data_IF_782175500297
#
_entry.id   IF_782175500297
#
_cell.length_a   1.000
_cell.length_b   1.000
_cell.length_c   1.000
_cell.angle_alpha   90.00
_cell.angle_beta   90.00
_cell.angle_gamma   90.00
#
_symmetry.space_group_name_H-M   'P 1'
#
loop_
_entity.id
_entity.type
_entity.pdbx_description
1 polymer ?
#
# COMPACT_ATOMS: atom_id res chain seq x y z
N UNK A 1 -14.72 15.33 15.96
CA UNK A 1 -14.19 15.41 17.64
C UNK A 1 -12.88 16.44 17.78
N UNK A 2 -12.14 16.08 16.18
CA UNK A 2 -11.07 16.96 16.26
C UNK A 2 -11.39 18.96 16.40
N UNK A 3 -12.45 18.90 15.17
CA UNK A 3 -13.06 20.59 15.69
C UNK A 3 -13.14 20.85 16.91
N UNK A 4 -13.82 19.82 17.98
CA UNK A 4 -14.42 20.39 18.91
C UNK A 4 -13.56 20.53 20.07
N UNK A 5 -12.46 19.22 20.13
CA UNK A 5 -11.29 18.80 21.12
C UNK A 5 -10.22 20.54 20.86
N UNK A 6 -10.41 21.29 19.97
CA UNK A 6 -9.19 21.61 19.42
C UNK A 6 -8.03 21.57 19.06
N UNK A 7 -8.30 20.34 18.18
CA UNK A 7 -6.76 19.62 17.60
C UNK A 7 -6.69 20.65 16.64
N UNK A 8 -5.11 20.98 16.57
CA UNK A 8 -5.16 22.17 15.25
C UNK A 8 -3.80 20.98 14.28
N UNK A 9 -4.14 20.91 12.81
CA UNK A 9 -3.05 20.35 12.14
C UNK A 9 -2.02 21.22 11.75
N UNK A 10 -0.46 20.46 11.54
CA UNK A 10 0.45 21.45 10.81
C UNK A 10 0.12 22.27 10.06
N UNK A 11 -0.02 23.86 9.63
CA UNK A 11 -0.11 24.45 8.12
C UNK A 11 0.96 23.94 7.11
N UNK A 12 0.73 23.89 6.14
CA UNK A 12 1.38 23.45 4.95
C UNK A 12 1.89 25.06 4.68
N UNK A 13 3.27 24.51 4.55
CA UNK A 13 4.64 25.99 4.81
C UNK A 13 5.76 25.20 4.23
N UNK A 14 6.30 26.13 3.08
CA UNK A 14 7.93 26.07 2.93
C UNK A 14 8.91 25.13 3.56
N UNK A 15 8.59 25.68 5.11
CA UNK A 15 9.68 24.34 6.63
C UNK A 15 9.21 23.22 6.81
N UNK A 16 7.77 23.09 6.25
CA UNK A 16 6.96 21.81 6.49
C UNK A 16 7.08 20.99 5.34
N UNK A 17 7.53 21.41 3.90
CA UNK A 17 7.74 20.45 2.67
C UNK A 17 8.94 19.59 2.65
N UNK A 18 9.13 18.98 3.98
CA UNK A 18 10.13 17.66 4.20
C UNK A 18 9.63 17.00 5.43
N UNK A 19 10.41 15.97 4.92
CA UNK A 19 10.50 14.75 6.11
C UNK A 19 10.37 15.02 7.37
N UNK A 20 9.27 15.06 8.14
CA UNK A 20 9.04 15.34 10.08
C UNK A 20 9.46 14.34 10.51
N UNK A 21 9.97 12.93 9.91
CA UNK A 21 10.22 12.18 10.67
C UNK A 21 11.67 12.20 11.61
N UNK A 22 11.10 11.31 12.33
CA UNK A 22 12.55 11.87 13.57
C UNK A 22 13.96 10.93 12.63
N UNK A 23 13.89 10.23 11.98
CA UNK A 23 15.34 9.85 11.06
C UNK A 23 14.96 10.25 9.96
N UNK A 24 14.55 11.38 9.97
CA UNK A 24 14.20 12.34 8.27
C UNK A 24 14.92 11.80 7.34
N UNK A 25 16.47 11.89 7.23
CA UNK A 25 17.57 11.68 6.11
C UNK A 25 17.06 10.24 5.93
N UNK A 26 17.36 9.54 6.75
CA UNK A 26 16.84 7.70 6.15
C UNK A 26 15.51 7.77 5.84
N UNK A 27 14.63 8.37 6.11
CA UNK A 27 12.97 8.51 5.49
C UNK A 27 12.52 10.08 4.98
N UNK A 28 13.28 9.89 3.36
CA UNK A 28 12.46 11.26 2.65
C UNK A 28 11.46 11.27 2.40
N UNK A 29 10.96 12.36 2.04
CA UNK A 29 9.65 12.04 1.46
C UNK A 29 9.23 11.60 0.12
N UNK A 30 10.09 11.84 -0.90
CA UNK A 30 10.00 10.49 -1.80
C UNK A 30 11.31 9.77 -1.76
N UNK A 31 11.15 8.25 -2.27
CA UNK A 31 9.95 8.15 -2.23
C UNK A 31 8.90 7.30 -0.93
N UNK A 32 9.73 7.44 -0.06
CA UNK A 32 8.78 7.18 1.29
C UNK A 32 7.72 7.01 1.20
N UNK A 33 7.15 8.37 1.07
CA UNK A 33 5.18 9.05 1.81
C UNK A 33 4.30 7.97 0.35
N UNK A 34 4.82 8.01 -0.63
CA UNK A 34 4.07 7.00 -1.63
C UNK A 34 4.16 5.64 -1.55
N UNK A 35 5.40 5.06 -0.92
CA UNK A 35 4.96 3.92 0.07
C UNK A 35 4.55 3.36 1.02
N UNK A 36 4.63 4.29 1.95
CA UNK A 36 4.19 4.53 3.50
C UNK A 36 2.45 4.37 3.24
N UNK A 37 1.56 5.32 2.15
CA UNK A 37 0.60 5.26 1.99
C UNK A 37 -0.11 4.78 0.94
N UNK A 38 0.28 3.13 1.11
CA UNK A 38 -0.11 2.20 0.01
C UNK A 38 -1.42 2.06 -0.55
N UNK A 39 -2.63 1.70 -0.12
CA UNK A 39 -3.76 1.41 -0.13
C UNK A 39 -4.54 2.47 -0.76
N UNK A 40 -3.79 4.25 0.04
CA UNK A 40 -4.78 5.21 -0.05
C UNK A 40 -4.51 5.96 -1.76
N UNK A 41 -3.13 5.26 -1.97
CA UNK A 41 -2.57 6.22 -3.24
C UNK A 41 -2.92 5.18 -4.35
N UNK A 42 -2.23 3.94 -4.43
CA UNK A 42 -2.47 2.61 -5.62
C UNK A 42 -2.71 1.66 -4.33
N UNK A 43 -3.50 0.39 -5.27
CA UNK A 43 -2.99 -0.84 -4.85
C UNK A 43 -3.08 -2.00 -5.61
N UNK A 44 -1.79 -2.74 -5.51
CA UNK A 44 -1.70 -3.86 -6.36
C UNK A 44 -2.58 -4.71 -5.88
N UNK A 45 -2.69 -4.90 -4.37
CA UNK A 45 -3.75 -6.26 -3.59
C UNK A 45 -4.77 -6.07 -4.30
N UNK A 46 -5.92 -4.97 -4.63
CA UNK A 46 -6.69 -4.38 -5.20
C UNK A 46 -7.22 -4.85 -6.69
N UNK A 47 -5.76 -4.88 -7.35
CA UNK A 47 -5.69 -5.56 -8.73
C UNK A 47 -5.97 -6.81 -8.88
N UNK A 48 -5.04 -7.77 -7.44
CA UNK A 48 -5.52 -9.48 -7.62
C UNK A 48 -6.83 -9.29 -7.49
N UNK A 49 -7.62 -8.86 -6.31
CA UNK A 49 -8.91 -9.41 -6.18
C UNK A 49 -9.79 -8.89 -6.95
N UNK A 50 -9.35 -7.78 -7.66
CA UNK A 50 -10.78 -7.65 -8.72
C UNK A 50 -11.50 -8.61 -9.87
N UNK A 51 -10.40 -9.37 -10.44
CA UNK A 51 -10.91 -10.74 -10.99
C UNK A 51 -12.27 -11.03 -10.58
N UNK A 52 -12.45 -11.21 -8.98
CA UNK A 52 -13.53 -12.04 -8.07
C UNK A 52 -14.42 -11.58 -7.96
N UNK A 53 -14.21 -9.94 -7.87
CA UNK A 53 -15.10 -8.88 -7.69
C UNK A 53 -15.88 -8.30 -9.14
N UNK A 54 -15.41 -8.69 -9.84
CA UNK A 54 -15.56 -8.74 -11.36
C UNK A 54 -16.89 -9.77 -11.49
N UNK A 55 -16.75 -10.84 -10.97
CA UNK A 55 -17.86 -12.10 -11.31
C UNK A 55 -18.96 -11.84 -9.88
N UNK A 56 -18.92 -11.27 -9.29
CA UNK A 56 -19.94 -10.63 -7.94
C UNK A 56 -20.75 -9.25 -8.45
N UNK A 57 -20.39 -8.87 -9.21
CA UNK A 57 -21.15 -7.66 -9.81
C UNK A 57 -22.16 -7.82 -10.72
N UNK A 58 -22.84 -7.15 -10.32
CA UNK A 58 -24.77 -7.53 -11.43
C UNK A 58 -24.31 -7.35 -12.94
N UNK A 59 -24.10 -5.64 -12.57
CA UNK A 59 -24.03 -4.96 -13.79
C UNK A 59 -22.57 -4.19 -13.67
N UNK A 60 -22.15 -4.12 -15.61
CA UNK A 60 -20.77 -3.40 -15.29
C UNK A 60 -20.75 -1.52 -14.53
N UNK A 61 -22.34 -0.64 -15.31
CA UNK A 61 -22.62 0.07 -14.19
C UNK A 61 -22.25 0.71 -12.91
N UNK A 62 -22.00 -1.00 -11.96
CA UNK A 62 -21.28 -1.11 -10.83
C UNK A 62 -19.68 -0.69 -10.48
N UNK A 63 -19.45 -1.49 -11.59
CA UNK A 63 -17.74 -1.64 -11.28
C UNK A 63 -17.36 0.16 -11.17
N UNK A 64 -17.32 1.24 -11.62
CA UNK A 64 -17.16 2.66 -11.23
C UNK A 64 -17.22 2.96 -9.75
N UNK A 65 -18.44 2.35 -9.10
CA UNK A 65 -18.35 2.81 -7.52
C UNK A 65 -17.95 1.69 -7.20
N UNK A 66 -17.57 0.08 -7.62
CA UNK A 66 -17.04 -1.23 -6.71
C UNK A 66 -15.52 -0.83 -6.64
N UNK A 67 -15.22 -0.69 -7.98
CA UNK A 67 -13.31 -0.24 -8.18
C UNK A 67 -12.85 1.14 -7.57
N UNK A 68 -13.49 1.86 -8.15
CA UNK A 68 -13.26 3.75 -8.19
C UNK A 68 -13.78 4.01 -7.10
N UNK A 69 -14.83 3.66 -6.45
CA UNK A 69 -15.33 4.21 -5.64
C UNK A 69 -14.62 3.75 -4.16
N UNK A 70 -14.62 2.77 -3.99
CA UNK A 70 -13.39 2.10 -2.95
C UNK A 70 -11.99 2.88 -2.36
N UNK A 71 -11.62 2.94 -3.62
CA UNK A 71 -10.20 3.17 -3.52
C UNK A 71 -10.32 4.95 -2.85
N UNK A 72 -11.81 6.02 -3.74
CA UNK A 72 -11.69 7.32 -3.40
C UNK A 72 -11.77 7.30 -1.48
N UNK A 73 -13.01 6.16 -1.07
CA UNK A 73 -13.26 6.51 0.41
C UNK A 73 -12.32 5.69 1.07
N UNK A 74 -11.12 4.63 0.91
CA UNK A 74 -9.87 4.70 1.73
C UNK A 74 -8.93 5.50 1.54
N UNK A 75 -8.86 6.34 -0.18
CA UNK A 75 -8.01 7.23 0.43
C UNK A 75 -8.69 8.87 1.31
N UNK A 76 -9.76 8.76 1.48
CA UNK A 76 -10.18 9.77 2.71
C UNK A 76 -9.96 9.42 4.05
N UNK A 77 -10.25 8.10 4.21
CA UNK A 77 -9.73 7.66 5.44
C UNK A 77 -8.55 7.75 6.25
N UNK A 78 -7.30 7.40 4.67
CA UNK A 78 -5.92 7.75 5.11
C UNK A 78 -5.91 8.61 5.63
N UNK A 79 -6.32 10.16 4.87
CA UNK A 79 -6.31 11.46 5.28
C UNK A 79 -6.12 11.92 6.23
N UNK A 80 -7.88 10.98 6.61
CA UNK A 80 -8.31 11.84 8.17
C UNK A 80 -7.62 11.06 9.44
N UNK A 81 -7.12 9.68 9.16
CA UNK A 81 -5.93 8.99 9.76
C UNK A 81 -5.01 9.77 9.97
N UNK A 82 -4.18 10.44 8.74
CA UNK A 82 -2.96 11.26 8.81
C UNK A 82 -3.28 12.63 9.50
N UNK A 83 -4.46 13.31 9.53
CA UNK A 83 -5.19 14.34 10.17
C UNK A 83 -4.45 14.21 11.52
N UNK A 84 -5.74 13.35 12.17
CA UNK A 84 -5.65 13.07 13.36
C UNK A 84 -4.11 12.76 14.18
N UNK A 85 -3.67 11.91 13.38
CA UNK A 85 -1.88 11.39 13.85
C UNK A 85 -1.06 12.87 14.10
N UNK A 86 -1.29 13.36 13.04
CA UNK A 86 -0.72 14.79 13.21
C UNK A 86 -1.11 15.46 14.12
N UNK A 87 -2.35 15.93 14.96
CA UNK A 87 -2.52 16.59 16.05
C UNK A 87 -3.21 15.95 17.20
N UNK A 88 -3.11 14.76 17.67
CA UNK A 88 -3.89 14.02 18.47
C UNK A 88 -2.98 14.57 19.72
N UNK A 89 -1.35 13.89 19.60
CA UNK A 89 -0.54 14.25 20.68
C UNK A 89 0.11 15.66 21.14
N UNK A 90 -0.25 16.46 20.45
CA UNK A 90 0.02 18.00 20.48
C UNK A 90 1.18 18.50 19.39
N UNK A 91 1.18 17.48 18.07
CA UNK A 91 1.74 18.22 17.16
C UNK A 91 2.90 16.81 16.70
N UNK A 92 3.31 16.71 15.64
CA UNK A 92 4.05 15.76 14.83
C UNK A 92 5.32 15.42 15.39
N UNK A 93 5.91 16.32 16.40
CA UNK A 93 7.02 16.04 16.88
C UNK A 93 6.85 14.73 18.20
N UNK A 94 5.88 15.72 18.78
CA UNK A 94 5.16 14.43 19.81
C UNK A 94 5.23 12.84 19.51
N UNK A 95 4.39 13.41 18.48
CA UNK A 95 4.18 11.82 17.60
C UNK A 95 5.35 10.99 17.26
N UNK A 96 6.31 11.87 17.06
CA UNK A 96 7.44 11.15 17.18
C UNK A 96 8.26 10.19 17.91
N UNK A 97 8.31 10.84 19.18
CA UNK A 97 8.85 10.36 20.37
C UNK A 97 7.73 9.31 21.16
N UNK A 98 6.13 9.50 20.86
CA UNK A 98 5.60 8.46 21.45
C UNK A 98 5.96 7.16 21.05
N UNK A 99 5.74 7.31 19.03
CA UNK A 99 6.58 6.28 18.04
C UNK A 99 7.43 5.35 18.22
N UNK A 100 8.32 6.31 18.48
CA UNK A 100 9.67 5.84 18.84
C UNK A 100 9.74 4.75 20.74
N UNK A 101 8.83 5.43 21.14
CA UNK A 101 8.73 4.30 23.09
C UNK A 101 8.03 3.45 22.74
N UNK A 102 6.90 3.46 21.85
CA UNK A 102 5.95 2.13 21.26
C UNK A 102 6.89 1.79 20.01
N UNK A 103 7.72 1.77 20.10
CA UNK A 103 8.66 0.91 19.11
C UNK A 103 7.79 0.78 17.43
N UNK A 104 7.37 1.82 17.05
CA UNK A 104 6.69 1.91 15.73
C UNK A 104 5.42 1.00 15.65
N UNK A 105 4.79 0.67 16.80
CA UNK A 105 3.68 -0.02 17.00
C UNK A 105 2.05 1.37 16.58
N UNK A 106 1.73 1.57 14.59
CA UNK A 106 0.71 1.71 14.82
C UNK A 106 -1.20 1.54 14.92
N UNK A 107 -0.61 0.42 15.01
CA UNK A 107 -2.16 -0.28 15.95
C UNK A 107 -2.06 0.24 17.33
N UNK A 108 -1.03 0.31 18.16
CA UNK A 108 -1.20 0.68 19.64
C UNK A 108 -1.83 2.31 19.20
N UNK A 109 -1.48 3.07 18.11
CA UNK A 109 -1.73 4.49 18.29
C UNK A 109 -3.10 4.38 17.76
N UNK A 110 -3.82 4.12 16.82
CA UNK A 110 -5.14 3.56 16.47
C UNK A 110 -5.61 3.89 17.46
N UNK A 111 -5.87 2.67 18.80
CA UNK A 111 -6.42 1.99 19.84
C UNK A 111 -6.49 3.20 20.71
N UNK A 112 -5.44 3.91 20.99
CA UNK A 112 -5.06 5.08 21.88
C UNK A 112 -5.78 5.86 21.61
N UNK A 113 -6.12 6.78 19.83
CA UNK A 113 -6.84 7.94 19.27
C UNK A 113 -8.33 7.52 19.42
N UNK A 114 -8.53 5.86 19.08
CA UNK A 114 -10.14 5.67 19.34
C UNK A 114 -10.76 5.97 20.83
N UNK A 115 -9.65 5.43 21.86
CA UNK A 115 -10.71 5.05 23.23
C UNK A 115 -10.54 6.90 23.65
N UNK A 116 -9.50 7.53 22.70
CA UNK A 116 -9.13 8.99 23.46
C UNK A 116 -10.03 10.22 23.34
N UNK A 117 -10.38 10.22 21.85
CA UNK A 117 -11.24 11.09 20.99
C UNK A 117 -12.85 10.29 20.84
N UNK A 118 -13.36 9.50 20.59
CA UNK A 118 -14.05 8.72 20.47
C UNK A 118 -15.40 8.61 21.80
N UNK A 119 -14.38 8.25 22.98
CA UNK A 119 -14.49 7.88 24.23
C UNK A 119 -15.40 6.44 24.38
N UNK A 120 -15.90 5.81 25.18
CA UNK A 120 -15.95 3.94 25.56
C UNK A 120 -16.83 3.09 23.99
N UNK A 121 -17.83 3.55 24.05
CA UNK A 121 -18.63 3.60 22.70
C UNK A 121 -17.91 4.07 21.29
N UNK A 122 -17.53 5.15 20.86
CA UNK A 122 -17.26 5.35 20.09
C UNK A 122 -15.60 4.63 19.51
N UNK A 123 -14.70 4.64 20.63
CA UNK A 123 -13.80 3.81 20.69
C UNK A 123 -13.98 2.33 20.52
N UNK A 124 -15.21 1.32 20.90
CA UNK A 124 -15.17 -0.18 20.53
C UNK A 124 -16.11 0.17 18.69
N UNK A 125 -16.40 1.22 18.60
CA UNK A 125 -17.06 0.75 17.40
C UNK A 125 -15.45 0.92 15.85
N UNK A 126 -14.55 2.02 16.31
CA UNK A 126 -13.53 1.94 15.53
C UNK A 126 -12.68 1.01 16.16
N UNK A 127 -12.12 0.39 17.19
CA UNK A 127 -11.64 -0.70 17.08
C UNK A 127 -12.32 -2.21 16.48
N UNK A 128 -13.80 -1.56 16.33
CA UNK A 128 -14.48 -3.14 15.41
C UNK A 128 -14.14 -3.11 14.28
N UNK A 129 -14.55 -1.51 13.07
CA UNK A 129 -13.73 -1.26 12.07
C UNK A 129 -12.64 -1.40 12.06
N UNK A 130 -11.62 -1.10 12.93
CA UNK A 130 -10.37 -1.24 12.14
C UNK A 130 -9.62 -2.58 12.51
N UNK A 131 -10.24 -3.61 13.31
CA UNK A 131 -9.75 -4.88 13.70
C UNK A 131 -10.21 -5.85 12.29
N UNK A 132 -11.47 -5.25 11.91
CA UNK A 132 -12.29 -6.39 11.20
C UNK A 132 -11.57 -6.34 10.26
N UNK A 133 -11.30 -4.99 9.26
CA UNK A 133 -10.79 -4.89 7.89
C UNK A 133 -9.30 -5.81 7.55
N UNK A 134 -8.55 -5.21 8.72
CA UNK A 134 -7.12 -6.10 8.84
C UNK A 134 -7.63 -8.17 8.60
N UNK A 135 -8.74 -8.16 9.42
CA UNK A 135 -8.64 -9.42 9.56
C UNK A 135 -9.60 -10.21 8.06
N UNK A 136 -10.72 -9.40 7.90
CA UNK A 136 -10.97 -10.06 6.40
C UNK A 136 -10.45 -10.08 5.27
N UNK A 137 -9.36 -8.63 5.29
CA UNK A 137 -8.50 -9.10 4.24
C UNK A 137 -7.27 -9.72 4.40
N UNK A 138 -7.02 -10.16 5.65
CA UNK A 138 -6.19 -11.02 5.80
C UNK A 138 -6.40 -12.54 5.49
N UNK A 139 -7.57 -12.68 6.14
CA UNK A 139 -8.31 -14.11 5.49
C UNK A 139 -8.14 -14.30 3.62
N UNK A 140 -8.42 -13.08 2.94
CA UNK A 140 -8.25 -13.52 2.02
C UNK A 140 -7.05 -13.47 1.29
N UNK A 141 -5.81 -12.88 1.90
CA UNK A 141 -4.81 -12.76 1.54
C UNK A 141 -3.79 -14.56 1.78
N UNK A 142 -4.76 -14.96 2.78
CA UNK A 142 -3.97 -16.48 3.48
C UNK A 142 -4.91 -17.24 2.35
N UNK A 143 -5.99 -17.42 1.76
CA UNK A 143 -6.44 -18.03 0.61
C UNK A 143 -5.65 -17.77 -0.37
N UNK A 144 -5.83 -17.04 -1.00
CA UNK A 144 -4.79 -16.22 -2.13
C UNK A 144 -3.78 -17.03 -1.83
N UNK A 145 -3.05 -17.16 -1.11
CA UNK A 145 -1.58 -17.61 -0.96
C UNK A 145 -1.48 -19.02 -1.21
N UNK A 146 -2.10 -19.84 -0.37
CA UNK A 146 -2.76 -21.54 -0.50
C UNK A 146 -3.12 -21.87 -1.48
N UNK A 147 -3.92 -20.58 -2.30
CA UNK A 147 -4.32 -21.49 -3.79
C UNK A 147 -3.34 -21.24 -4.52
N UNK A 148 -2.03 -20.33 -4.69
CA UNK A 148 -1.26 -20.17 -5.44
C UNK A 148 -0.18 -21.06 -5.24
N UNK A 149 -0.02 -21.35 -3.84
CA UNK A 149 0.68 -22.85 -3.58
C UNK A 149 0.36 -23.62 -3.88
N UNK A 150 -0.67 -24.15 -4.25
CA UNK A 150 -1.60 -25.19 -4.61
C UNK A 150 -1.27 -25.18 -5.79
N UNK A 151 -1.30 -23.77 -6.60
CA UNK A 151 -1.39 -24.30 -8.28
C UNK A 151 -0.10 -24.69 -8.62
N UNK A 152 1.13 -24.01 -7.91
CA UNK A 152 3.01 -24.28 -8.35
C UNK A 152 2.80 -25.34 -8.17
N UNK A 153 2.38 -26.23 -7.06
CA UNK A 153 2.62 -27.50 -6.55
C UNK A 153 1.64 -28.43 -6.92
N UNK A 154 0.93 -27.64 -8.33
CA UNK A 154 -0.42 -28.37 -8.82
C UNK A 154 -1.00 -29.67 -7.79
N UNK A 155 -1.46 -29.64 -6.64
CA UNK A 155 -2.28 -30.07 -5.43
C UNK A 155 -3.47 -29.36 -5.52
N UNK A 156 -4.34 -30.19 -5.98
CA UNK A 156 -5.85 -30.01 -5.87
C UNK A 156 -6.33 -29.82 -4.89
N UNK A 157 -7.02 -28.80 -4.23
CA UNK A 157 -7.74 -28.00 -3.05
C UNK A 157 -9.27 -28.91 -2.65
N UNK A 158 -9.34 -29.78 -3.01
CA UNK A 158 -10.70 -30.12 -3.01
C UNK A 158 -10.96 -31.30 -1.82
N UNK A 159 -9.59 -31.93 -0.98
CA UNK A 159 -9.85 -32.75 0.36
C UNK A 159 -9.31 -31.66 1.09
N UNK A 160 -10.23 -31.36 2.46
CA UNK A 160 -9.34 -30.65 3.69
C UNK A 160 -8.12 -30.93 4.38
N UNK A 161 -7.86 -32.45 3.56
CA UNK A 161 -6.18 -32.34 4.45
C UNK A 161 -5.30 -31.78 4.04
N UNK A 162 -5.61 -31.85 2.19
CA UNK A 162 -4.86 -31.28 1.44
C UNK A 162 -4.81 -29.71 1.26
N UNK A 163 -5.95 -29.28 1.99
CA UNK A 163 -6.05 -27.81 2.31
C UNK A 163 -5.29 -27.14 3.70
N UNK A 164 -5.14 -28.12 4.65
CA UNK A 164 -4.48 -27.73 6.19
C UNK A 164 -3.45 -28.31 5.76
N UNK A 165 -2.61 -28.88 4.96
CA UNK A 165 -1.03 -29.42 4.45
C UNK A 165 -0.92 -28.22 4.02
N UNK A 166 -0.96 -27.41 3.17
CA UNK A 166 -1.13 -26.10 2.24
C UNK A 166 -0.93 -24.76 3.41
N UNK A 167 -2.28 -24.55 4.39
CA UNK A 167 -2.19 -23.63 5.24
C UNK A 167 -1.32 -23.59 5.90
N UNK A 168 -1.26 -24.65 7.06
CA UNK A 168 -0.68 -24.64 8.24
C UNK A 168 0.73 -24.03 8.65
N UNK A 169 1.44 -24.26 6.96
CA UNK A 169 3.12 -23.69 7.09
C UNK A 169 2.81 -22.40 6.97
N UNK A 170 1.82 -21.71 5.83
CA UNK A 170 1.37 -20.62 5.39
C UNK A 170 1.00 -19.81 6.87
N UNK A 171 0.38 -20.31 8.07
CA UNK A 171 -0.07 -19.84 9.03
C UNK A 171 1.14 -19.59 9.68
N UNK A 172 2.31 -20.71 10.01
CA UNK A 172 3.06 -20.58 10.83
C UNK A 172 4.03 -19.76 10.27
N UNK A 173 4.61 -19.43 8.90
CA UNK A 173 5.32 -18.62 8.49
C UNK A 173 4.93 -17.46 8.60
N UNK A 174 3.34 -16.87 8.68
CA UNK A 174 2.81 -15.79 8.83
C UNK A 174 2.87 -15.04 10.55
N UNK A 175 2.48 -16.50 11.01
CA UNK A 175 2.63 -15.99 12.56
C UNK A 175 4.12 -16.06 13.58
N UNK A 176 4.95 -16.57 12.40
CA UNK A 176 6.31 -15.90 13.44
C UNK A 176 7.08 -14.51 12.74
N UNK A 177 6.65 -14.56 11.04
CA UNK A 177 6.71 -12.76 10.34
C UNK A 177 6.10 -11.86 11.42
N UNK A 178 4.72 -12.10 11.71
CA UNK A 178 3.94 -10.83 12.26
C UNK A 178 4.60 -10.82 13.92
N UNK A 179 5.40 -11.65 14.52
CA UNK A 179 6.33 -11.27 16.05
C UNK A 179 7.11 -10.03 15.36
N UNK A 180 7.32 -9.85 14.53
CA UNK A 180 8.52 -8.88 13.30
C UNK A 180 7.99 -7.20 14.09
N UNK A 181 8.97 -6.18 14.07
CA UNK A 181 8.66 -4.66 13.91
C UNK A 181 7.19 -5.13 12.93
N UNK A 182 6.31 -4.27 13.77
CA UNK A 182 5.27 -3.64 12.79
C UNK A 182 5.91 -2.60 11.40
N UNK A 183 6.38 -1.68 12.07
CA UNK A 183 7.42 -0.87 11.19
C UNK A 183 7.62 -1.15 9.83
N UNK A 184 8.96 -2.42 9.59
CA UNK A 184 9.16 -2.90 9.29
C UNK A 184 8.65 -3.57 7.91
N UNK A 185 7.53 -4.36 8.78
CA UNK A 185 6.41 -5.18 7.97
C UNK A 185 5.52 -4.60 7.28
N UNK A 186 5.24 -3.23 7.85
CA UNK A 186 4.10 -2.32 6.99
C UNK A 186 5.29 -2.03 6.08
N UNK A 187 5.94 -1.76 5.83
CA UNK A 187 7.36 -1.59 4.79
C UNK A 187 7.35 -2.05 3.64
N UNK A 188 7.86 -3.57 3.98
CA UNK A 188 8.24 -4.50 2.66
C UNK A 188 6.32 -4.91 2.59
N UNK A 189 5.44 -4.88 3.43
CA UNK A 189 4.16 -5.35 2.82
C UNK A 189 3.52 -3.76 1.67
N UNK A 190 3.66 -2.78 2.75
CA UNK A 190 3.31 -2.11 0.98
C UNK A 190 4.36 -1.56 -0.01
N UNK A 191 5.93 -1.74 -0.05
CA UNK A 191 6.44 -1.76 -1.02
C UNK A 191 5.83 -2.80 -1.78
N UNK A 192 5.87 -4.28 -1.42
CA UNK A 192 6.10 -5.65 -2.18
C UNK A 192 4.32 -4.82 -3.11
N UNK A 193 3.01 -4.58 -2.13
CA UNK A 193 1.57 -3.97 -2.77
C UNK A 193 2.13 -3.01 -3.60
N UNK A 194 2.60 -1.87 -3.55
CA UNK A 194 3.02 -0.70 -4.97
C UNK A 194 3.51 -1.51 -6.39
N UNK A 195 4.49 -2.06 -5.92
CA UNK A 195 5.61 -2.94 -7.35
C UNK A 195 4.64 -3.89 -7.79
N UNK A 196 3.66 -4.67 -7.24
CA UNK A 196 2.59 -5.28 -8.06
C UNK A 196 1.60 -4.28 -8.65
N UNK A 197 0.96 -3.26 -8.19
CA UNK A 197 0.80 -2.32 -9.13
C UNK A 197 1.16 -1.42 -10.03
N UNK A 198 2.88 -1.67 -10.13
CA UNK A 198 3.34 -1.15 -11.02
C UNK A 198 3.64 -1.84 -12.54
N UNK A 199 3.72 -3.33 -11.78
CA UNK A 199 2.98 -4.26 -12.82
C UNK A 199 1.86 -4.38 -13.63
N UNK A 200 0.66 -4.42 -13.08
CA UNK A 200 -0.32 -4.14 -13.22
C UNK A 200 -0.55 -3.19 -14.56
N UNK A 201 -0.19 -1.99 -13.54
CA UNK A 201 -0.25 -0.63 -14.80
C UNK A 201 0.41 -0.31 -16.13
N UNK A 202 1.38 -1.15 -16.14
CA UNK A 202 2.02 -1.38 -17.41
C UNK A 202 1.42 -2.29 -18.29
N UNK A 203 0.57 -3.68 -17.15
CA UNK A 203 -0.47 -4.33 -18.35
C UNK A 203 -1.14 -3.46 -18.98
N UNK A 204 -2.09 -2.72 -18.01
CA UNK A 204 -3.31 -2.47 -18.78
C UNK A 204 -3.03 -1.06 -19.81
N UNK A 205 -1.35 -0.68 -19.37
CA UNK A 205 -1.34 0.76 -20.14
C UNK A 205 -1.21 -0.09 -21.54
N UNK A 206 -0.06 -1.41 -21.90
CA UNK A 206 -0.29 -1.83 -23.24
C UNK A 206 -1.61 -2.35 -23.55
N UNK A 207 -2.56 -3.01 -22.79
CA UNK A 207 -4.00 -3.27 -23.08
C UNK A 207 -4.45 -1.74 -23.70
N UNK A 208 -4.41 -1.07 -23.19
CA UNK A 208 -5.07 0.34 -23.82
C UNK A 208 -4.52 0.69 -24.70
N UNK A 209 -3.25 0.45 -25.49
CA UNK A 209 -2.88 1.09 -26.25
C UNK A 209 -2.90 0.20 -27.47
N UNK A 210 -3.13 -1.16 -27.31
CA UNK A 210 -3.79 -2.13 -28.57
C UNK A 210 -4.81 -1.90 -28.35
N UNK A 211 -5.62 -1.83 -27.71
CA UNK A 211 -7.31 -1.39 -27.84
C UNK A 211 -7.53 0.41 -28.37
N UNK A 212 -6.42 0.99 -28.58
CA UNK A 212 -6.20 2.10 -29.75
C UNK A 212 -6.82 3.27 -28.58
N UNK A 213 -6.99 3.04 -26.90
CA UNK A 213 -7.93 3.83 -25.95
C UNK A 213 -6.54 4.75 -25.52
N UNK A 214 -7.11 5.51 -24.64
CA UNK A 214 -6.14 6.34 -23.91
C UNK A 214 -5.07 5.95 -22.94
N UNK A 215 -4.45 5.33 -23.20
CA UNK A 215 -3.03 4.61 -22.63
C UNK A 215 -2.12 5.30 -21.62
N UNK A 216 -2.55 7.07 -22.22
CA UNK A 216 -1.87 7.58 -20.73
C UNK A 216 -2.62 7.49 -19.26
N UNK A 217 -3.61 7.63 -19.09
CA UNK A 217 -4.47 6.88 -17.75
C UNK A 217 -3.44 6.56 -17.20
N UNK A 218 -3.10 5.31 -17.53
CA UNK A 218 -2.01 4.29 -16.94
C UNK A 218 -0.94 4.53 -17.21
N UNK A 219 -0.51 5.38 -18.14
CA UNK A 219 1.06 5.40 -18.06
C UNK A 219 1.91 6.23 -17.25
N UNK A 220 1.22 7.49 -17.25
CA UNK A 220 1.17 8.35 -16.07
C UNK A 220 1.59 7.83 -14.48
N UNK A 221 0.68 6.70 -13.89
CA UNK A 221 1.18 6.49 -12.95
C UNK A 221 2.40 5.25 -12.84
N UNK A 222 1.79 4.34 -14.59
CA UNK A 222 3.07 3.27 -14.42
C UNK A 222 4.64 3.74 -14.11
N UNK A 223 4.82 4.60 -15.00
CA UNK A 223 5.96 5.44 -14.77
C UNK A 223 6.36 6.02 -13.45
N UNK A 224 5.65 6.77 -12.82
CA UNK A 224 5.66 7.17 -11.38
C UNK A 224 5.96 6.26 -10.25
N UNK A 225 4.75 5.14 -10.45
CA UNK A 225 5.55 4.51 -9.56
C UNK A 225 6.34 3.61 -9.88
N UNK A 226 7.06 3.52 -10.86
CA UNK A 226 8.46 2.57 -11.38
C UNK A 226 9.29 3.62 -10.74
N UNK A 227 9.64 4.73 -10.52
CA UNK A 227 10.03 5.41 -9.89
C UNK A 227 9.83 5.48 -8.33
N UNK A 228 9.18 5.26 -8.21
CA UNK A 228 8.47 4.99 -6.33
C UNK A 228 9.18 3.65 -5.87
N UNK A 229 9.48 3.00 -6.49
CA UNK A 229 9.30 1.36 -6.11
C UNK A 229 10.70 1.13 -6.40
N UNK A 230 11.14 1.29 -7.37
CA UNK A 230 12.79 1.28 -7.41
C UNK A 230 13.56 2.39 -6.82
N UNK A 231 13.31 3.55 -6.38
CA UNK A 231 14.04 4.13 -5.21
C UNK A 231 14.04 3.48 -4.21
N UNK A 232 12.50 3.47 -3.94
CA UNK A 232 12.34 3.05 -2.41
C UNK A 232 13.41 1.71 -2.32
N UNK A 233 13.44 0.69 -3.03
CA UNK A 233 14.00 -0.53 -3.22
C UNK A 233 15.71 -0.05 -2.52
N UNK A 234 16.65 0.69 -3.12
CA UNK A 234 17.65 1.49 -3.18
C UNK A 234 17.82 2.56 -1.98
N UNK A 235 17.00 3.09 -1.55
CA UNK A 235 17.08 3.88 -0.24
C UNK A 235 16.79 3.42 0.97
N UNK A 236 15.63 2.40 0.92
CA UNK A 236 15.05 1.81 2.21
C UNK A 236 16.41 1.66 2.93
N UNK A 237 16.01 1.92 4.41
CA UNK A 237 17.06 1.12 5.68
C UNK A 237 16.71 -0.72 5.56
N UNK A 238 15.80 -1.02 5.03
CA UNK A 238 15.16 -2.20 5.22
C UNK A 238 15.61 -2.97 3.33
N UNK A 239 16.48 -1.96 2.55
CA UNK A 239 16.47 -2.22 1.55
C UNK A 239 17.98 -2.83 1.26
N UNK A 240 18.19 -1.61 0.15
CA UNK A 240 19.77 -1.87 -0.15
C UNK A 240 20.38 -0.33 0.70
N UNK A 241 19.68 0.33 1.77
CA UNK A 241 20.53 1.08 2.21
C UNK A 241 21.71 2.29 1.70
N UNK A 242 21.36 2.56 0.55
CA UNK A 242 22.54 3.42 0.09
C UNK A 242 22.20 4.73 0.01
N UNK A 243 23.03 5.40 -0.33
CA UNK A 243 23.31 7.27 -0.09
C UNK A 243 21.92 7.90 -1.14
N UNK A 244 21.25 8.14 -0.67
CA UNK A 244 19.89 9.13 -1.38
C UNK A 244 20.24 9.60 -3.00
N UNK A 245 21.19 9.87 -3.18
CA UNK A 245 21.42 10.86 -4.99
C UNK A 245 21.68 9.70 -6.02
N UNK A 246 22.81 8.70 -5.09
CA UNK A 246 22.75 7.38 -5.90
C UNK A 246 20.97 6.62 -6.26
N UNK A 247 20.59 6.52 -5.34
CA UNK A 247 19.15 5.77 -5.13
C UNK A 247 17.96 6.23 -5.88
N UNK A 248 18.66 7.51 -5.95
CA UNK A 248 17.25 8.66 -7.28
C UNK A 248 18.12 8.43 -8.73
N UNK A 249 19.42 8.36 -8.84
CA UNK A 249 20.31 8.27 -9.89
C UNK A 249 19.28 6.77 -10.63
N UNK A 250 19.93 5.92 -9.77
CA UNK A 250 19.28 4.41 -10.85
C UNK A 250 18.03 4.15 -10.67
N UNK A 251 17.03 5.21 -9.35
CA UNK A 251 15.06 4.86 -9.80
C UNK A 251 15.24 5.45 -11.26
N UNK A 252 15.97 6.44 -10.98
CA UNK A 252 15.27 7.49 -12.58
C UNK A 252 15.45 6.47 -13.64
N UNK A 253 17.25 5.87 -14.03
CA UNK A 253 17.73 5.23 -14.78
C UNK A 253 16.72 4.15 -15.09
N UNK A 254 16.35 3.07 -13.91
CA UNK A 254 15.34 2.03 -14.02
C UNK A 254 13.94 2.75 -14.95
N UNK A 255 13.18 3.51 -14.52
CA UNK A 255 12.28 4.61 -14.73
C UNK A 255 12.40 4.79 -16.24
N UNK A 256 13.41 5.28 -16.32
CA UNK A 256 13.89 5.76 -18.37
C UNK A 256 13.79 4.36 -18.80
N UNK A 257 14.53 3.36 -18.40
CA UNK A 257 14.70 2.49 -18.88
C UNK A 257 13.54 1.25 -19.65
N UNK A 258 12.80 1.42 -18.53
CA UNK A 258 11.22 0.37 -18.61
C UNK A 258 10.62 1.61 -19.66
N UNK A 259 10.51 2.68 -19.66
CA UNK A 259 9.33 3.75 -20.39
C UNK A 259 10.26 3.88 -21.39
N UNK A 260 11.08 3.55 -21.86
CA UNK A 260 12.22 3.56 -23.43
C UNK A 260 11.65 1.82 -23.83
N UNK A 261 11.84 0.60 -23.55
CA UNK A 261 11.50 -0.79 -23.57
C UNK A 261 9.68 -0.33 -23.92
N UNK A 262 8.96 0.05 -23.03
CA UNK A 262 7.75 0.14 -23.51
C UNK A 262 7.49 0.63 -24.78
N UNK A 263 8.19 1.81 -25.14
CA UNK A 263 7.90 2.58 -26.27
C UNK A 263 8.53 1.76 -27.82
N UNK A 264 9.91 1.25 -27.42
CA UNK A 264 10.75 0.38 -28.63
C UNK A 264 9.72 -1.20 -28.68
N UNK A 265 8.95 -1.52 -27.77
CA UNK A 265 8.13 -2.73 -27.68
C UNK A 265 6.91 -2.14 -28.57
N UNK A 266 6.21 -1.27 -28.77
CA UNK A 266 5.34 -0.54 -29.14
C UNK A 266 5.71 -0.02 -30.53
N UNK A 267 6.58 0.47 -31.03
CA UNK A 267 6.87 0.54 -32.27
C UNK A 267 7.19 -0.54 -33.28
N UNK A 268 7.82 -1.44 -32.74
CA UNK A 268 8.11 -2.91 -33.76
C UNK A 268 7.36 -3.95 -33.41
N UNK A 269 6.27 -3.47 -33.98
CA UNK A 269 5.28 -4.10 -34.15
C UNK A 269 4.70 -5.63 -33.70
N UNK A 270 5.37 -5.20 -32.30
CA UNK A 270 5.01 -6.81 -31.10
C UNK A 270 3.45 -6.63 -30.48
N UNK A 271 2.61 -5.73 -31.09
CA UNK A 271 1.53 -5.54 -30.47
C UNK A 271 0.60 -5.18 -31.49
N UNK A 272 0.94 -5.40 -32.94
CA UNK A 272 0.30 -4.86 -33.99
C UNK A 272 -0.81 -5.86 -34.09
N UNK A 273 -1.95 -5.87 -34.19
CA UNK A 273 -2.80 -7.09 -33.97
C UNK A 273 -3.19 -6.30 -35.76
#
# INVERSE_FOLDING_TARGET
MMFWKGLSIPELSFENLRSMHYKGNAFPVFPMMFVTIACGAISGFHATQSPLMARCIKNESYGRRVFYGAMVAEGIVALIWAAVGMAFWGGVKELNEVMVIQHENAAWGVNEISNSLLGKFGGILAILGVVAAPITSGDTAFRSARLIVADFLNIKQKSVIKRLLISIPIFIVGFIISQSNFGVLWRYMAWSNQTLAVFVLWAITVYLYKEKKLYFVSLIPAVFMTAVCSTYLFISPDGFAMRQNISYSIGAFITVACTALFFISVRNKHFSA
#
